data_IF_457691834823
#
_entry.id   IF_457691834823
#
_cell.length_a   1.000
_cell.length_b   1.000
_cell.length_c   1.000
_cell.angle_alpha   90.00
_cell.angle_beta   90.00
_cell.angle_gamma   90.00
#
_symmetry.space_group_name_H-M   'P 1'
#
loop_
_entity.id
_entity.type
_entity.pdbx_description
1 polymer ?
#
# COMPACT_ATOMS: atom_id res chain seq x y z
N UNK A 1 6.39 17.81 -1.05
CA UNK A 1 6.78 16.71 -1.39
C UNK A 1 8.43 17.13 -1.70
N UNK A 2 8.19 17.97 -2.81
CA UNK A 2 10.21 18.88 -3.30
C UNK A 2 10.61 18.52 -1.55
N UNK A 3 10.42 19.93 -1.18
CA UNK A 3 10.97 20.10 0.10
C UNK A 3 10.91 19.08 0.80
N UNK A 4 10.66 18.10 0.84
CA UNK A 4 10.81 16.68 2.05
C UNK A 4 12.01 16.08 1.02
N UNK A 5 11.86 15.51 0.02
CA UNK A 5 13.24 15.22 -0.62
C UNK A 5 14.06 16.16 -0.62
N UNK A 6 14.40 17.20 -0.85
CA UNK A 6 15.60 17.52 -0.75
C UNK A 6 15.98 17.78 0.49
N UNK A 7 15.16 17.72 1.71
CA UNK A 7 15.73 18.01 2.69
C UNK A 7 16.12 16.83 3.86
N UNK A 8 16.31 15.61 2.65
CA UNK A 8 16.43 14.10 3.36
C UNK A 8 17.30 13.65 2.76
N UNK A 9 18.27 12.86 3.02
CA UNK A 9 19.26 11.88 1.87
C UNK A 9 18.96 10.58 1.61
N UNK A 10 17.33 9.95 2.33
CA UNK A 10 17.11 8.80 2.44
C UNK A 10 15.67 9.00 2.22
N UNK A 11 14.57 8.65 1.20
CA UNK A 11 13.35 8.51 0.96
C UNK A 11 12.85 7.00 0.63
N UNK A 12 12.38 6.58 1.56
CA UNK A 12 11.03 5.55 1.17
C UNK A 12 9.41 5.56 0.89
N UNK A 13 9.33 4.90 0.52
CA UNK A 13 7.77 5.07 -0.13
C UNK A 13 7.15 3.45 0.13
N UNK A 14 6.12 3.60 1.00
CA UNK A 14 5.22 2.30 0.68
C UNK A 14 4.38 2.14 -0.11
N UNK A 15 4.68 1.47 -0.68
CA UNK A 15 3.60 0.79 -2.35
C UNK A 15 2.72 0.01 -2.22
N UNK A 16 1.28 -0.07 -1.85
CA UNK A 16 0.16 -1.76 -2.37
C UNK A 16 -0.32 -1.28 -3.71
N UNK A 17 0.04 -0.95 -4.19
CA UNK A 17 -1.08 -1.28 -5.71
C UNK A 17 -2.08 -0.37 -5.65
N UNK A 18 -2.68 -0.10 -4.64
CA UNK A 18 -4.37 0.42 -4.04
C UNK A 18 -3.94 1.68 -4.71
N UNK A 19 -5.85 2.23 -4.66
CA UNK A 19 -5.69 3.98 -4.74
C UNK A 19 -5.16 5.06 -3.90
N UNK A 20 -4.90 4.68 -2.50
CA UNK A 20 -4.47 5.37 -2.15
C UNK A 20 -2.69 5.72 -1.83
N UNK A 21 -2.20 4.89 -2.06
CA UNK A 21 -0.92 4.82 -2.38
C UNK A 21 -0.32 5.05 -3.99
N UNK A 22 -1.35 5.01 -5.18
CA UNK A 22 -1.49 5.21 -6.34
C UNK A 22 -1.42 6.59 -6.11
N UNK A 23 -2.48 7.38 -5.47
CA UNK A 23 -2.29 8.54 -5.53
C UNK A 23 -1.73 9.40 -4.97
N UNK A 24 -0.60 9.04 -3.50
CA UNK A 24 0.06 9.50 -3.26
C UNK A 24 1.82 9.25 -3.93
N UNK A 25 1.76 8.27 -4.80
CA UNK A 25 2.82 7.86 -5.68
C UNK A 25 2.93 8.74 -7.03
N UNK A 26 1.61 9.22 -7.34
CA UNK A 26 1.54 10.03 -8.99
C UNK A 26 1.73 11.62 -8.17
N UNK A 27 1.33 12.36 -6.70
CA UNK A 27 1.87 13.37 -6.41
C UNK A 27 2.94 13.30 -6.37
N UNK A 28 3.48 11.72 -5.58
CA UNK A 28 5.73 12.05 -5.44
C UNK A 28 6.00 12.19 -7.16
N UNK A 29 5.49 11.36 -8.16
CA UNK A 29 6.30 11.53 -9.37
C UNK A 29 6.02 12.74 -9.44
N UNK A 30 4.67 13.49 -9.74
CA UNK A 30 4.56 14.96 -10.40
C UNK A 30 5.81 15.56 -9.81
N UNK A 31 5.67 15.77 -8.18
CA UNK A 31 6.49 16.64 -7.61
C UNK A 31 8.07 16.84 -8.11
N UNK A 32 8.74 15.33 -8.19
CA UNK A 32 10.20 15.18 -8.35
C UNK A 32 9.98 15.38 -10.19
N UNK A 33 9.62 14.84 -10.54
CA UNK A 33 9.12 15.49 -12.83
C UNK A 33 9.46 16.96 -12.65
N UNK A 34 9.10 17.79 -11.97
CA UNK A 34 9.15 19.00 -11.75
C UNK A 34 10.48 19.93 -11.49
N UNK A 35 11.48 18.78 -11.09
CA UNK A 35 12.60 19.38 -10.38
C UNK A 35 13.45 19.04 -11.59
N UNK A 36 14.48 20.47 -11.63
CA UNK A 36 16.01 20.18 -12.52
C UNK A 36 16.26 18.48 -12.39
N UNK A 37 16.75 18.42 -13.00
CA UNK A 37 17.67 17.33 -13.47
C UNK A 37 19.22 16.91 -12.32
N UNK A 38 19.36 18.14 -12.07
CA UNK A 38 20.75 18.42 -10.96
C UNK A 38 20.33 18.05 -9.83
N UNK A 39 19.21 18.34 -9.26
CA UNK A 39 18.48 18.02 -8.10
C UNK A 39 17.69 16.67 -7.85
N UNK A 40 18.02 16.14 -8.64
CA UNK A 40 17.38 14.97 -8.78
C UNK A 40 18.13 13.37 -8.86
N UNK A 41 19.31 13.77 -6.93
CA UNK A 41 20.59 12.90 -7.59
C UNK A 41 19.75 11.81 -6.02
N UNK A 42 18.84 11.73 -5.30
CA UNK A 42 18.71 11.02 -4.41
C UNK A 42 18.08 9.70 -4.93
N UNK A 43 18.40 8.89 -4.37
CA UNK A 43 17.35 7.51 -4.99
C UNK A 43 16.01 7.75 -3.68
N UNK A 44 14.75 7.28 -4.49
CA UNK A 44 13.99 7.17 -3.90
C UNK A 44 13.24 5.70 -3.63
N UNK A 45 13.85 4.71 -3.24
CA UNK A 45 12.61 3.31 -2.65
C UNK A 45 11.59 3.19 -2.42
N UNK A 46 10.91 2.60 -3.63
CA UNK A 46 9.42 2.15 -3.50
C UNK A 46 9.38 1.01 -3.07
N UNK A 47 8.61 0.78 -1.74
CA UNK A 47 8.46 -0.84 -0.99
C UNK A 47 7.39 -1.12 -0.81
N UNK A 48 7.22 -2.77 -2.07
CA UNK A 48 5.74 -2.95 -2.26
C UNK A 48 6.60 -4.61 -0.95
N UNK A 49 5.31 -5.02 -0.48
CA UNK A 49 5.71 -6.52 -0.03
C UNK A 49 4.37 -7.62 -0.43
N UNK A 50 5.34 -8.38 -0.99
CA UNK A 50 4.84 -9.59 -1.70
C UNK A 50 4.67 -10.67 -0.14
N UNK A 51 3.27 -10.62 0.04
CA UNK A 51 2.46 -11.12 1.23
C UNK A 51 2.98 -13.17 0.91
N UNK A 52 2.36 -13.00 -0.54
CA UNK A 52 2.43 -14.93 -0.55
C UNK A 52 1.23 -15.08 -0.54
N UNK A 53 -0.25 -14.57 -0.33
CA UNK A 53 -1.50 -15.20 -0.12
C UNK A 53 -2.64 -14.48 -0.75
N UNK A 54 -2.05 -13.77 -1.82
CA UNK A 54 -3.02 -12.73 -2.92
C UNK A 54 -2.88 -13.63 -3.75
N UNK A 55 -4.37 -13.01 -4.61
CA UNK A 55 -5.16 -13.90 -5.71
C UNK A 55 -3.63 -14.31 -6.93
N UNK A 56 -3.81 -14.71 -7.98
CA UNK A 56 -2.98 -15.03 -8.85
C UNK A 56 -2.92 -14.03 -9.35
N UNK A 57 -4.44 -13.40 -9.78
CA UNK A 57 -4.69 -12.12 -10.48
C UNK A 57 -4.14 -10.98 -10.41
N UNK A 58 -4.20 -10.61 -8.65
CA UNK A 58 -3.36 -9.42 -7.89
C UNK A 58 -2.29 -9.27 -7.75
N UNK A 59 -1.48 -11.01 -7.59
CA UNK A 59 0.09 -10.72 -7.72
C UNK A 59 0.11 -10.59 -9.51
N UNK A 60 -0.18 -11.14 -10.17
CA UNK A 60 -0.31 -10.53 -11.74
C UNK A 60 0.20 -9.37 -11.85
N UNK A 61 -1.21 -8.34 -11.33
CA UNK A 61 -1.15 -6.95 -11.44
C UNK A 61 0.06 -6.11 -10.85
N UNK A 62 0.36 -6.53 -9.58
CA UNK A 62 1.26 -6.12 -8.93
C UNK A 62 2.48 -6.22 -9.22
N UNK A 63 2.78 -7.12 -9.80
CA UNK A 63 3.55 -7.50 -10.70
C UNK A 63 4.51 -6.65 -12.05
N UNK A 64 3.09 -6.74 -12.60
CA UNK A 64 3.60 -6.00 -14.39
C UNK A 64 3.50 -4.23 -13.66
N UNK A 65 2.67 -3.83 -12.45
CA UNK A 65 2.92 -2.55 -11.90
C UNK A 65 4.02 -1.67 -11.34
N UNK A 66 4.78 -2.75 -10.85
CA UNK A 66 5.94 -2.40 -10.17
C UNK A 66 7.04 -2.41 -11.42
N UNK A 67 7.06 -3.49 -12.37
CA UNK A 67 7.81 -3.44 -13.48
C UNK A 67 7.72 -1.94 -14.45
N UNK A 68 6.18 -1.49 -14.42
CA UNK A 68 6.38 -0.39 -14.97
C UNK A 68 6.33 0.53 -14.28
N UNK A 69 6.23 1.03 -13.42
CA UNK A 69 6.84 1.64 -12.52
C UNK A 69 8.69 2.35 -12.92
N UNK A 70 9.54 1.03 -12.70
CA UNK A 70 10.66 1.03 -12.77
C UNK A 70 11.03 1.36 -14.31
N UNK A 71 10.63 1.09 -15.32
CA UNK A 71 10.91 1.25 -16.58
C UNK A 71 10.61 2.32 -17.07
N UNK A 72 9.37 3.30 -16.10
CA UNK A 72 8.85 4.94 -16.29
C UNK A 72 9.82 5.70 -15.89
N UNK A 73 10.29 5.53 -14.58
CA UNK A 73 11.22 5.75 -13.54
C UNK A 73 12.87 6.02 -14.67
N UNK A 74 13.20 5.05 -15.60
CA UNK A 74 14.43 4.66 -15.68
C UNK A 74 14.35 5.81 -17.21
N UNK A 75 12.95 5.66 -17.83
CA UNK A 75 13.05 6.52 -18.79
C UNK A 75 12.54 8.25 -18.74
N UNK A 76 11.94 8.41 -17.68
CA UNK A 76 11.92 9.69 -16.96
C UNK A 76 13.20 10.08 -16.55
N UNK A 77 14.17 9.54 -16.31
CA UNK A 77 15.65 9.73 -15.60
C UNK A 77 14.68 10.37 -14.45
N UNK A 78 13.80 9.42 -14.03
CA UNK A 78 13.62 9.64 -11.88
C UNK A 78 14.45 9.10 -11.22
N UNK A 79 14.47 9.38 -10.14
CA UNK A 79 15.39 8.44 -9.17
C UNK A 79 14.76 7.59 -8.65
N UNK A 80 13.57 6.95 -8.75
CA UNK A 80 12.83 5.99 -8.55
C UNK A 80 13.81 4.71 -8.40
N UNK A 81 13.87 3.79 -7.37
CA UNK A 81 13.82 2.34 -7.38
C UNK A 81 13.08 1.52 -6.40
N UNK A 82 12.74 0.43 -7.50
CA UNK A 82 11.76 -0.36 -6.89
C UNK A 82 12.48 -1.40 -6.12
N UNK A 83 11.69 -1.73 -5.40
CA UNK A 83 11.93 -3.08 -4.44
C UNK A 83 10.93 -3.77 -4.03
N UNK A 84 10.85 -5.16 -4.62
CA UNK A 84 9.98 -6.26 -4.05
C UNK A 84 10.77 -6.71 -2.96
N UNK A 85 9.78 -7.12 -1.86
CA UNK A 85 10.41 -7.89 -0.72
C UNK A 85 9.50 -8.93 0.05
N UNK A 86 9.80 -10.41 0.49
CA UNK A 86 8.84 -10.73 0.87
C UNK A 86 9.18 -11.35 2.24
N UNK A 87 8.09 -11.99 3.28
CA UNK A 87 8.66 -12.89 4.23
C UNK A 87 9.55 -13.51 4.46
N UNK A 88 10.40 -13.78 5.64
CA UNK A 88 11.23 -15.04 5.50
C UNK A 88 10.44 -16.12 5.80
N UNK A 89 11.01 -17.17 5.10
CA UNK A 89 10.71 -18.63 5.32
C UNK A 89 9.59 -18.90 6.60
N UNK A 90 10.09 -18.73 7.40
CA UNK A 90 9.79 -18.62 8.90
C UNK A 90 8.54 -17.74 9.52
N UNK A 91 8.54 -16.58 8.67
CA UNK A 91 7.94 -15.47 8.58
C UNK A 91 6.72 -15.49 7.46
N UNK A 92 7.00 -16.65 6.95
CA UNK A 92 5.60 -16.83 5.76
C UNK A 92 4.09 -17.56 6.37
N UNK A 93 2.87 -17.16 5.08
CA UNK A 93 1.30 -17.66 6.14
C UNK A 93 1.54 -18.98 6.53
N UNK A 94 2.47 -19.80 5.20
CA UNK A 94 2.30 -21.32 5.48
C UNK A 94 2.77 -21.93 6.68
N UNK A 95 4.36 -21.37 6.86
CA UNK A 95 4.33 -21.75 7.75
C UNK A 95 4.50 -21.34 8.98
N UNK A 96 3.66 -20.54 9.43
CA UNK A 96 3.02 -19.78 10.45
C UNK A 96 2.01 -20.88 10.82
N UNK A 97 1.04 -20.72 9.26
CA UNK A 97 -0.56 -21.48 9.79
C UNK A 97 -0.13 -23.39 9.96
N UNK A 98 0.18 -24.14 9.01
CA UNK A 98 0.46 -25.05 8.58
C UNK A 98 2.00 -25.90 9.81
N UNK A 99 3.21 -25.11 9.52
CA UNK A 99 4.54 -25.42 10.56
C UNK A 99 4.11 -25.21 12.08
N UNK A 100 3.56 -24.33 12.66
CA UNK A 100 3.83 -23.69 13.83
C UNK A 100 2.08 -24.13 14.57
N UNK A 101 1.21 -24.10 13.91
CA UNK A 101 -0.01 -24.41 14.02
C UNK A 101 -0.47 -23.21 14.35
N UNK A 102 0.04 -21.59 14.07
CA UNK A 102 -0.79 -20.25 14.41
C UNK A 102 -2.23 -20.82 14.07
N UNK A 103 -2.96 -19.77 14.93
CA UNK A 103 -4.11 -19.66 13.89
C UNK A 103 -4.47 -18.48 12.86
N UNK A 104 -5.15 -18.94 12.10
CA UNK A 104 -4.88 -17.89 11.08
C UNK A 104 -5.82 -16.65 11.59
N UNK A 105 -5.47 -15.38 10.89
CA UNK A 105 -5.68 -14.16 11.19
C UNK A 105 -7.19 -13.82 11.25
N UNK A 106 -7.51 -14.19 12.42
CA UNK A 106 -9.52 -13.38 12.34
C UNK A 106 -9.68 -11.99 13.08
N UNK A 107 -11.00 -11.83 13.24
CA UNK A 107 -11.33 -10.62 13.83
C UNK A 107 -10.97 -9.88 15.22
N UNK A 108 -10.32 -10.98 15.88
CA UNK A 108 -9.08 -10.30 16.94
C UNK A 108 -8.23 -9.87 16.60
N UNK A 109 -8.17 -8.85 17.74
CA UNK A 109 -6.78 -8.26 17.79
C UNK A 109 -5.42 -8.85 17.87
N UNK A 110 -5.26 -9.60 19.11
CA UNK A 110 -4.34 -10.87 18.84
C UNK A 110 -4.07 -11.23 17.61
N UNK A 111 -4.58 -12.03 17.34
CA UNK A 111 -4.43 -12.40 15.85
C UNK A 111 -4.31 -12.37 14.82
N UNK A 112 -3.81 -10.35 14.45
CA UNK A 112 -3.78 -9.77 13.26
C UNK A 112 -2.32 -10.15 13.08
N UNK A 113 -1.72 -10.87 13.17
CA UNK A 113 0.25 -11.37 13.04
C UNK A 113 0.33 -11.01 11.47
N UNK A 114 -0.66 -11.08 10.42
CA UNK A 114 -0.39 -10.74 8.95
C UNK A 114 0.43 -9.69 8.83
N UNK A 115 -0.19 -8.93 9.41
CA UNK A 115 0.15 -7.51 9.00
C UNK A 115 1.53 -7.03 9.38
N UNK A 116 2.06 -7.79 10.39
CA UNK A 116 3.69 -7.37 10.88
C UNK A 116 4.14 -8.17 10.52
N UNK A 117 4.17 -9.61 10.16
CA UNK A 117 4.53 -10.67 9.59
C UNK A 117 5.64 -10.35 8.22
N UNK A 118 4.24 -10.08 7.35
CA UNK A 118 3.84 -9.93 6.14
C UNK A 118 4.22 -9.16 5.12
N UNK A 119 3.93 -8.29 5.86
CA UNK A 119 4.17 -6.47 5.12
C UNK A 119 5.56 -5.65 6.14
N UNK A 120 5.00 -5.37 7.23
CA UNK A 120 6.07 -4.72 7.93
C UNK A 120 7.34 -4.67 8.56
N UNK A 121 7.68 -6.56 8.85
CA UNK A 121 8.79 -6.81 8.98
C UNK A 121 9.80 -6.59 7.67
N UNK A 122 9.60 -7.67 6.48
CA UNK A 122 9.86 -7.80 5.31
C UNK A 122 10.32 -6.17 4.49
N UNK A 123 9.14 -5.13 4.82
CA UNK A 123 9.70 -3.62 4.74
C UNK A 123 10.60 -3.03 5.43
N UNK A 124 10.37 -3.37 6.93
CA UNK A 124 11.86 -2.89 7.87
C UNK A 124 13.66 -3.53 7.38
N UNK A 125 13.18 -4.39 6.96
CA UNK A 125 14.24 -5.28 7.14
C UNK A 125 15.24 -4.76 5.55
N UNK A 126 14.14 -4.48 4.73
CA UNK A 126 15.27 -4.16 3.50
C UNK A 126 15.61 -2.29 3.48
N UNK A 127 14.71 -1.75 4.06
CA UNK A 127 15.07 -0.69 4.97
C UNK A 127 16.08 -0.41 5.67
N UNK A 128 16.63 -1.16 6.72
CA UNK A 128 17.69 -1.11 6.99
C UNK A 128 18.59 -1.71 6.34
N UNK A 129 18.40 -2.21 5.67
CA UNK A 129 19.59 -2.76 4.68
C UNK A 129 20.14 -1.80 3.64
N UNK A 130 19.32 -0.81 3.50
CA UNK A 130 19.15 0.37 2.60
C UNK A 130 20.10 1.33 3.18
N UNK A 131 19.71 1.34 4.91
CA UNK A 131 20.38 2.73 5.28
C UNK A 131 21.87 2.28 5.50
N UNK A 132 22.24 1.19 5.98
CA UNK A 132 23.27 0.31 6.25
C UNK A 132 24.18 0.99 4.65
N UNK A 133 23.45 0.43 3.59
CA UNK A 133 24.58 0.89 2.65
C UNK A 133 24.70 2.21 2.05
N UNK A 134 23.46 2.98 2.44
CA UNK A 134 24.10 4.51 2.06
C UNK A 134 24.90 5.05 3.03
N UNK A 135 24.91 4.65 4.06
CA UNK A 135 25.98 5.39 5.31
C UNK A 135 27.25 5.07 5.64
N UNK A 136 27.23 4.22 4.89
CA UNK A 136 29.32 3.72 4.47
C UNK A 136 29.75 4.18 3.14
N UNK A 137 28.76 5.35 2.56
CA UNK A 137 29.40 6.28 1.49
C UNK A 137 29.58 7.65 1.95
N UNK A 138 28.94 7.66 3.38
CA UNK A 138 29.36 9.23 4.31
C UNK A 138 28.67 8.77 5.78
N UNK A 139 30.22 8.67 6.17
CA UNK A 139 30.04 9.01 7.54
C UNK A 139 29.44 10.24 8.06
N UNK A 140 28.57 10.33 8.59
CA UNK A 140 27.60 11.38 8.47
C UNK A 140 27.99 11.18 10.75
N UNK A 141 28.73 12.10 10.75
CA UNK A 141 28.72 12.01 12.65
C UNK A 141 28.12 13.60 12.87
N UNK A 142 26.80 13.24 12.97
CA UNK A 142 25.48 14.48 13.57
C UNK A 142 23.95 13.73 12.79
N UNK A 143 23.86 13.43 13.55
CA UNK A 143 22.39 13.14 13.75
C UNK A 143 21.31 14.45 13.53
N UNK A 144 20.42 14.93 12.58
CA UNK A 144 19.80 15.71 12.26
C UNK A 144 18.25 14.57 12.85
N UNK A 145 18.04 14.56 13.87
CA UNK A 145 17.05 13.35 14.38
C UNK A 145 16.93 12.19 14.35
N UNK A 146 16.58 12.23 12.29
CA UNK A 146 16.12 10.90 11.28
C UNK A 146 17.10 10.93 10.68
N UNK A 147 17.55 9.46 10.40
CA UNK A 147 18.45 9.09 9.36
C UNK A 147 17.69 9.23 8.13
N UNK A 148 16.10 8.89 7.94
CA UNK A 148 15.45 9.87 6.52
C UNK A 148 14.37 9.15 6.77
N UNK A 149 13.14 9.04 5.58
CA UNK A 149 12.05 9.66 5.58
C UNK A 149 11.02 8.75 4.83
N UNK A 150 9.83 8.07 5.41
CA UNK A 150 9.33 7.35 5.04
C UNK A 150 7.71 7.75 4.80
N UNK A 151 7.66 7.65 3.02
CA UNK A 151 6.01 8.27 2.88
C UNK A 151 4.93 7.56 2.78
N UNK A 152 3.80 6.88 4.00
CA UNK A 152 2.72 6.29 4.03
C UNK A 152 1.72 7.09 3.22
N UNK A 153 1.01 6.03 2.50
CA UNK A 153 -0.51 6.57 1.98
C UNK A 153 -1.63 5.76 3.26
N UNK A 154 -1.95 7.17 4.63
CA UNK A 154 -2.48 7.00 5.28
C UNK A 154 -3.97 8.34 5.15
N UNK A 155 -5.02 7.91 5.67
CA UNK A 155 -5.59 8.93 5.32
C UNK A 155 -6.85 9.35 6.79
N UNK A 156 -6.95 9.70 7.77
CA UNK A 156 -7.90 10.11 8.92
C UNK A 156 -9.38 9.96 8.38
N UNK A 157 -10.10 9.71 6.96
CA UNK A 157 -11.05 9.60 7.12
C UNK A 157 -11.71 8.04 6.77
N UNK A 158 -10.39 7.13 6.67
CA UNK A 158 -10.84 5.96 6.15
C UNK A 158 -11.67 4.74 7.36
N UNK A 159 -11.20 5.54 8.64
CA UNK A 159 -12.30 4.90 9.75
C UNK A 159 -11.68 5.81 10.87
N UNK A 160 -12.69 5.90 12.29
CA UNK A 160 -11.96 6.76 13.51
C UNK A 160 -11.54 5.65 14.08
N UNK A 161 -11.11 4.55 13.72
CA UNK A 161 -10.21 3.58 14.30
C UNK A 161 -8.70 3.76 13.82
N UNK A 162 -8.87 4.25 12.42
CA UNK A 162 -7.68 4.25 11.78
C UNK A 162 -6.92 5.51 11.97
N UNK A 163 -7.95 6.90 12.21
CA UNK A 163 -7.76 8.00 12.93
C UNK A 163 -6.78 8.53 14.07
N UNK A 164 -7.75 7.54 15.00
CA UNK A 164 -6.87 7.64 15.97
C UNK A 164 -5.77 6.60 16.61
N UNK A 165 -5.34 5.86 15.22
CA UNK A 165 -3.99 5.15 15.24
C UNK A 165 -2.98 5.73 14.55
N UNK A 166 -3.53 7.36 13.87
CA UNK A 166 -2.68 7.86 12.92
C UNK A 166 -2.16 9.28 14.47
N UNK A 167 -3.04 9.43 15.02
CA UNK A 167 -3.24 10.74 16.10
C UNK A 167 -2.02 9.98 17.29
N UNK A 168 -1.94 8.94 17.26
CA UNK A 168 -1.20 8.87 18.19
C UNK A 168 0.22 8.61 17.88
N UNK A 169 0.69 9.11 16.57
CA UNK A 169 2.08 8.71 17.03
C UNK A 169 2.20 10.12 15.96
N UNK A 170 1.04 11.31 15.37
CA UNK A 170 2.00 12.68 15.18
C UNK A 170 2.72 13.61 15.98
N UNK A 171 3.34 13.96 14.95
CA UNK A 171 4.50 15.02 15.81
C UNK A 171 3.23 16.35 16.16
N UNK A 172 2.43 16.63 15.40
CA UNK A 172 1.34 17.76 15.95
C UNK A 172 0.12 17.44 14.93
N UNK A 173 -0.93 18.32 15.51
CA UNK A 173 -2.41 17.47 15.14
C UNK A 173 -2.76 18.08 13.87
N UNK A 174 -1.83 19.24 13.32
CA UNK A 174 -1.83 19.20 11.73
C UNK A 174 -0.38 18.87 11.04
N UNK A 175 -0.28 18.05 11.32
CA UNK A 175 1.47 17.64 11.24
C UNK A 175 0.77 16.54 9.84
N UNK A 176 1.34 16.68 8.66
CA UNK A 176 1.64 15.62 7.93
C UNK A 176 3.30 14.63 8.47
N UNK A 177 3.24 14.98 9.51
CA UNK A 177 4.66 14.05 9.67
C UNK A 177 4.26 13.37 11.35
N UNK A 178 4.72 11.68 11.07
CA UNK A 178 4.01 10.99 12.46
C UNK A 178 5.64 10.38 12.42
N UNK A 179 5.94 9.69 13.81
CA UNK A 179 7.04 9.20 14.40
C UNK A 179 6.65 7.74 13.78
N UNK A 180 7.10 6.96 13.09
CA UNK A 180 7.38 5.31 13.07
C UNK A 180 7.35 4.92 13.85
N UNK A 181 6.37 3.64 14.45
CA UNK A 181 6.05 2.68 15.84
C UNK A 181 7.60 2.25 16.28
N UNK A 182 8.22 1.46 15.02
CA UNK A 182 9.53 0.88 15.14
C UNK A 182 11.23 1.40 15.08
N UNK A 183 11.33 1.61 14.07
CA UNK A 183 12.41 2.45 13.90
C UNK A 183 12.17 3.97 14.15
N UNK A 184 13.20 4.65 14.97
CA UNK A 184 13.08 5.45 15.86
C UNK A 184 13.63 7.00 14.87
N UNK A 185 14.73 6.38 14.31
CA UNK A 185 15.52 7.44 12.85
C UNK A 185 14.52 7.32 11.34
N UNK A 186 13.58 6.89 11.33
CA UNK A 186 12.64 6.98 10.84
C UNK A 186 11.60 7.77 10.61
N UNK A 187 11.40 9.27 10.45
CA UNK A 187 10.28 10.00 10.12
C UNK A 187 9.28 9.57 9.29
N UNK A 188 7.80 9.18 9.26
CA UNK A 188 7.00 9.31 8.39
C UNK A 188 6.11 10.39 7.83
N UNK A 189 6.30 10.71 6.63
CA UNK A 189 5.19 11.46 6.11
C UNK A 189 4.10 11.05 5.31
N UNK A 190 3.07 11.73 5.59
CA UNK A 190 1.60 11.37 5.44
C UNK A 190 1.11 12.10 4.24
N UNK A 191 1.36 12.25 3.58
CA UNK A 191 1.11 13.31 2.09
C UNK A 191 -0.48 13.98 2.07
N UNK A 192 -1.37 12.34 1.91
CA UNK A 192 -2.48 12.23 1.09
C UNK A 192 -3.45 12.21 3.24
N UNK A 193 -2.92 12.45 4.03
CA UNK A 193 -3.63 12.53 5.54
C UNK A 193 -4.91 12.89 5.52
N UNK A 194 -4.73 14.46 4.74
CA UNK A 194 -6.41 15.02 5.04
C UNK A 194 -7.06 15.00 3.71
N UNK A 195 -6.55 14.53 2.49
CA UNK A 195 -7.68 13.65 1.38
C UNK A 195 -8.68 12.98 1.78
N UNK A 196 -10.28 13.19 1.41
CA UNK A 196 -11.21 12.47 1.24
C UNK A 196 -11.13 10.94 0.64
N UNK A 197 -11.67 10.64 0.63
CA UNK A 197 -12.09 9.29 -0.32
C UNK A 197 -12.31 9.31 -1.75
N UNK A 198 -13.37 10.75 -2.14
CA UNK A 198 -13.81 11.08 -3.43
C UNK A 198 -12.71 12.04 -4.27
N UNK A 199 -11.85 12.62 -3.18
CA UNK A 199 -10.71 13.67 -3.75
C UNK A 199 -9.49 12.52 -4.30
N UNK A 200 -8.96 11.59 -3.34
CA UNK A 200 -7.97 10.31 -4.23
C UNK A 200 -9.45 9.32 -4.80
N UNK A 201 -10.26 9.70 -5.47
CA UNK A 201 -10.49 9.26 -6.91
C UNK A 201 -10.49 10.38 -8.05
N UNK A 202 -11.23 11.03 -7.48
CA UNK A 202 -10.93 12.32 -8.52
C UNK A 202 -9.90 12.45 -9.01
N UNK A 203 -8.57 12.76 -7.98
CA UNK A 203 -7.26 12.62 -8.86
C UNK A 203 -6.68 11.71 -9.58
N UNK A 204 -7.33 10.49 -8.99
CA UNK A 204 -6.85 9.38 -10.22
C UNK A 204 -7.48 9.02 -11.41
N UNK A 205 -8.60 9.55 -11.32
CA UNK A 205 -9.75 9.63 -12.49
C UNK A 205 -9.33 11.02 -13.71
N UNK A 206 -8.93 11.74 -13.11
CA UNK A 206 -8.47 13.24 -13.86
C UNK A 206 -7.24 12.62 -15.14
N UNK A 207 -6.67 12.12 -14.27
CA UNK A 207 -5.34 11.27 -15.05
C UNK A 207 -5.53 10.52 -15.97
N UNK A 208 -6.46 9.43 -15.62
CA UNK A 208 -6.66 8.08 -16.45
C UNK A 208 -5.41 7.57 -16.57
N UNK A 209 -4.73 7.80 -16.64
CA UNK A 209 -3.20 6.61 -16.77
C UNK A 209 -2.37 7.60 -15.97
N UNK A 210 -1.87 6.99 -15.06
CA UNK A 210 -0.91 7.48 -14.01
C UNK A 210 0.27 7.53 -14.28
N UNK A 211 1.11 8.57 -14.25
CA UNK A 211 2.08 9.07 -14.82
C UNK A 211 3.55 7.69 -14.73
N UNK A 212 3.37 6.80 -14.39
CA UNK A 212 3.91 5.57 -14.19
C UNK A 212 3.40 4.60 -15.31
N UNK A 213 2.68 4.85 -16.04
CA UNK A 213 1.71 4.13 -17.18
C UNK A 213 1.10 2.74 -16.67
N UNK A 214 0.54 2.88 -15.35
CA UNK A 214 -1.00 2.52 -14.48
C UNK A 214 -2.40 2.71 -14.80
N UNK A 215 -2.84 1.98 -15.92
CA UNK A 215 -4.36 2.34 -16.04
C UNK A 215 -4.99 2.36 -14.74
N UNK A 216 -5.69 3.47 -14.41
CA UNK A 216 -6.82 3.56 -13.42
C UNK A 216 -8.23 2.60 -13.25
N UNK A 217 -8.89 2.35 -14.90
CA UNK A 217 -9.85 0.98 -14.89
C UNK A 217 -9.14 -0.20 -14.50
N UNK A 218 -7.97 -0.70 -14.91
CA UNK A 218 -7.06 -1.71 -14.54
C UNK A 218 -7.07 -1.99 -13.05
N UNK A 219 -6.89 -0.93 -11.97
CA UNK A 219 -6.41 -0.68 -11.06
C UNK A 219 -7.84 -1.01 -10.36
N UNK A 220 -8.85 -0.37 -10.76
CA UNK A 220 -10.11 -0.31 -9.96
C UNK A 220 -10.90 -1.47 -10.02
N UNK A 221 -11.02 -2.16 -10.86
CA UNK A 221 -10.94 -3.94 -11.28
C UNK A 221 -10.53 -4.39 -10.02
N UNK A 222 -9.23 -4.17 -10.03
CA UNK A 222 -8.45 -5.36 -8.85
C UNK A 222 -8.81 -4.88 -7.48
N UNK A 223 -9.72 -3.79 -6.88
CA UNK A 223 -10.06 -3.81 -6.00
C UNK A 223 -11.23 -3.56 -5.74
N UNK A 224 -11.71 -4.49 -6.40
CA UNK A 224 -13.61 -4.57 -6.51
C UNK A 224 -14.16 -3.42 -6.75
N UNK A 225 -13.88 -2.37 -7.07
CA UNK A 225 -14.48 -0.84 -7.05
C UNK A 225 -14.76 -0.60 -8.54
N UNK A 226 -15.75 -1.27 -8.90
CA UNK A 226 -16.72 -1.30 -10.08
C UNK A 226 -16.70 0.32 -10.57
N UNK A 227 -15.76 1.50 -11.57
CA UNK A 227 -15.84 2.54 -11.64
C UNK A 227 -17.26 3.04 -11.91
N UNK A 228 -18.37 2.00 -12.72
CA UNK A 228 -19.06 2.96 -13.48
C UNK A 228 -20.16 2.18 -12.69
N UNK A 229 -20.51 1.51 -11.32
CA UNK A 229 -21.59 1.45 -10.51
C UNK A 229 -22.09 3.35 -9.97
N UNK A 230 -21.14 4.53 -10.07
CA UNK A 230 -21.26 5.78 -10.16
C UNK A 230 -21.86 6.03 -11.18
N UNK A 231 -22.52 5.95 -12.32
CA UNK A 231 -23.16 6.61 -13.61
C UNK A 231 -24.60 6.90 -13.18
N UNK A 232 -24.05 7.94 -12.76
CA UNK A 232 -25.31 9.24 -12.81
C UNK A 232 -26.83 8.93 -12.60
N UNK A 233 -27.25 8.58 -11.33
CA UNK A 233 -28.35 8.57 -10.84
C UNK A 233 -29.24 9.51 -10.89
N UNK A 234 -29.62 10.50 -12.12
CA UNK A 234 -30.57 11.16 -11.86
C UNK A 234 -31.75 10.73 -11.51
N UNK A 235 -32.31 11.07 -9.91
CA UNK A 235 -33.68 10.46 -9.71
C UNK A 235 -33.96 9.60 -8.98
N UNK A 236 -34.14 9.82 -7.47
CA UNK A 236 -34.87 8.67 -7.03
C UNK A 236 -33.58 8.30 -5.65
N UNK A 237 -34.17 8.93 -4.86
CA UNK A 237 -34.16 8.45 -3.33
C UNK A 237 -33.21 7.40 -3.03
N UNK A 238 -31.94 6.95 -3.42
CA UNK A 238 -31.01 5.61 -2.51
C UNK A 238 -30.49 6.77 -1.38
N UNK A 239 -30.26 7.14 -0.39
CA UNK A 239 -29.24 7.50 0.44
C UNK A 239 -28.30 6.83 0.59
N UNK A 240 -26.79 7.32 0.30
CA UNK A 240 -25.53 6.74 0.99
C UNK A 240 -25.11 5.22 0.87
N UNK A 241 -24.70 4.77 -0.35
CA UNK A 241 -23.13 4.03 -0.12
C UNK A 241 -22.31 5.18 -0.90
N UNK A 242 -20.94 6.04 -0.28
CA UNK A 242 -20.45 5.78 -0.12
C UNK A 242 -19.28 5.24 -1.09
N UNK A 243 -18.71 5.70 -2.78
CA UNK A 243 -17.43 4.66 -3.19
C UNK A 243 -16.69 4.36 -2.48
N UNK A 244 -16.85 3.32 -1.97
CA UNK A 244 -16.20 2.98 -0.36
C UNK A 244 -17.01 1.48 0.66
N UNK A 245 -17.95 0.59 -0.16
CA UNK A 245 -18.62 -0.05 0.48
C UNK A 245 -17.18 -0.87 1.36
N UNK A 246 -17.64 -0.31 2.73
CA UNK A 246 -16.80 -0.86 3.78
C UNK A 246 -16.91 -2.25 4.04
N UNK A 247 -16.20 -3.13 3.17
CA UNK A 247 -16.13 -4.94 3.83
C UNK A 247 -15.65 -5.46 2.53
N UNK A 248 -14.70 -4.67 1.53
CA UNK A 248 -13.89 -5.30 0.54
C UNK A 248 -12.45 -5.22 1.37
N UNK A 249 -12.05 -6.42 1.55
CA UNK A 249 -10.58 -5.97 2.38
C UNK A 249 -10.22 -7.20 0.62
N UNK A 250 -9.75 -6.29 -0.46
CA UNK A 250 -9.39 -6.68 -1.78
C UNK A 250 -7.95 -7.46 -1.56
N UNK A 251 -7.87 -8.27 -2.31
CA UNK A 251 -6.36 -8.95 -2.18
C UNK A 251 -5.62 -9.97 -1.88
N UNK A 252 -6.52 -10.20 -0.65
CA UNK A 252 -5.95 -11.77 0.37
C UNK A 252 -7.32 -12.89 0.51
N UNK A 253 -7.08 -13.95 -0.17
CA UNK A 253 -7.75 -14.74 -0.20
C UNK A 253 -7.92 -15.79 0.64
N UNK A 254 -6.78 -15.94 1.76
CA UNK A 254 -7.04 -16.38 3.09
C UNK A 254 -7.70 -15.44 4.18
N UNK A 255 -7.98 -14.36 3.81
CA UNK A 255 -8.38 -13.28 4.37
C UNK A 255 -9.38 -13.79 5.64
N UNK A 256 -9.52 -14.35 7.05
CA UNK A 256 -10.68 -14.75 7.66
C UNK A 256 -11.26 -13.08 8.60
N UNK A 257 -10.86 -12.22 8.04
CA UNK A 257 -11.11 -11.06 8.95
C UNK A 257 -12.90 -10.91 8.68
N UNK A 258 -13.14 -10.89 7.07
CA UNK A 258 -14.59 -10.94 6.71
C UNK A 258 -15.68 -12.10 7.18
N UNK A 259 -16.60 -11.49 7.44
CA UNK A 259 -17.65 -12.80 8.20
C UNK A 259 -18.52 -13.19 6.59
N UNK A 260 -18.96 -13.94 6.69
CA UNK A 260 -19.82 -14.19 5.16
C UNK A 260 -19.41 -14.82 3.55
N UNK A 261 -19.55 -15.18 2.40
CA UNK A 261 -18.91 -15.41 1.46
C UNK A 261 -17.93 -14.12 1.35
N UNK A 262 -16.69 -14.33 0.71
CA UNK A 262 -15.80 -13.50 0.10
C UNK A 262 -16.27 -12.49 -0.97
N UNK A 263 -16.54 -11.82 -1.12
CA UNK A 263 -16.80 -11.03 -2.03
C UNK A 263 -16.18 -10.29 -3.61
N UNK A 264 -14.69 -10.48 -3.21
CA UNK A 264 -13.32 -10.73 -4.42
C UNK A 264 -13.70 -11.93 -4.92
N UNK A 265 -13.75 -12.85 -4.03
CA UNK A 265 -14.26 -14.54 -4.66
C UNK A 265 -14.88 -14.56 -5.52
N UNK A 266 -16.26 -14.38 -4.98
CA UNK A 266 -17.27 -14.36 -5.79
C UNK A 266 -17.65 -13.56 -7.05
N UNK A 267 -16.99 -12.21 -6.73
CA UNK A 267 -16.77 -11.49 -7.88
C UNK A 267 -16.05 -12.26 -9.28
N UNK A 268 -14.97 -12.66 -9.04
CA UNK A 268 -13.82 -13.11 -9.75
C UNK A 268 -14.86 -14.32 -10.45
N UNK A 269 -15.25 -15.56 -9.36
CA UNK A 269 -15.80 -16.55 -10.17
C UNK A 269 -17.35 -15.90 -11.33
N UNK A 270 -17.80 -15.00 -10.64
CA UNK A 270 -18.54 -14.70 -11.29
C UNK A 270 -18.20 -13.61 -12.79
N UNK A 271 -16.48 -13.33 -12.82
CA UNK A 271 -16.23 -13.23 -14.02
C UNK A 271 -15.61 -14.39 -15.18
N UNK A 272 -15.59 -15.33 -14.95
CA UNK A 272 -15.40 -16.26 -15.16
C UNK A 272 -13.82 -17.19 -14.37
N UNK A 273 -13.60 -16.89 -13.60
CA UNK A 273 -12.24 -17.55 -12.60
C UNK A 273 -13.00 -18.52 -11.90
N UNK A 274 -13.44 -19.53 -12.54
CA UNK A 274 -14.38 -20.87 -12.10
C UNK A 274 -13.17 -21.36 -10.88
N UNK A 275 -11.95 -21.58 -11.02
CA UNK A 275 -10.93 -21.88 -10.32
C UNK A 275 -10.60 -21.41 -8.83
N UNK A 276 -11.12 -19.81 -8.98
CA UNK A 276 -11.56 -20.00 -7.21
C UNK A 276 -12.23 -20.27 -6.55
N UNK A 277 -13.11 -21.41 -7.06
CA UNK A 277 -14.29 -21.86 -6.58
C UNK A 277 -13.74 -22.41 -4.95
N UNK A 278 -12.37 -23.31 -5.39
CA UNK A 278 -11.33 -23.84 -4.54
C UNK A 278 -11.03 -23.19 -3.52
N UNK A 279 -10.81 -22.35 -4.11
CA UNK A 279 -10.14 -20.65 -2.89
C UNK A 279 -11.19 -20.23 -1.82
N UNK A 280 -12.62 -20.36 -2.42
CA UNK A 280 -13.63 -20.10 -1.60
C UNK A 280 -13.86 -21.49 -0.70
N UNK A 281 -14.57 -22.70 -1.44
CA UNK A 281 -13.98 -24.10 -0.21
C UNK A 281 -13.08 -23.67 0.57
N UNK A 282 -11.88 -23.71 0.20
CA UNK A 282 -10.71 -23.62 1.53
C UNK A 282 -11.16 -22.65 2.39
N UNK A 283 -11.19 -21.56 1.83
CA UNK A 283 -11.27 -20.11 2.89
C UNK A 283 -12.97 -20.81 4.03
N UNK A 284 -14.02 -21.48 3.07
CA UNK A 284 -14.82 -22.13 4.04
C UNK A 284 -14.75 -23.14 4.98
N UNK A 285 -13.64 -23.77 5.05
CA UNK A 285 -13.42 -24.85 5.49
C UNK A 285 -12.13 -24.14 6.93
N UNK A 286 -11.62 -23.50 6.38
CA UNK A 286 -10.67 -22.69 7.49
C UNK A 286 -11.27 -21.87 8.56
N UNK A 287 -13.08 -21.39 8.21
CA UNK A 287 -13.42 -21.07 9.22
C UNK A 287 -14.35 -21.85 10.09
N UNK A 288 -14.70 -23.00 9.41
CA UNK A 288 -15.06 -24.19 10.20
C UNK A 288 -14.51 -24.86 11.39
N UNK A 289 -13.32 -24.75 11.27
CA UNK A 289 -12.00 -24.85 12.14
C UNK A 289 -12.11 -24.08 13.46
#
# INVERSE_FOLDING_TARGET
>A
MKKVYLSRDCCFVGYSGGKDSSAMLTLLWDAIAELPLEERTKPIHILTSEVGVETPVMTAYISRTLKKIQKTADKQNLPFVVHSVRPLMKDSYWYKLIGRGVLPPTGNRRLRWCTDSLKVKPMQRKMKEILIDSQTKNVVDCFEQYDGVLALAVRNEESARRRHSIQKYEVSNDSLFSRHNDMKNILCFNPVKFLTGDEVWMLLLDRGILPFGVDVEEMSIQYGQAMFECGIKTGGIQQGNACGAANSRSGCWTCLMMSGEDKMLAQLINEGYTEYTYLQSWKSFLRSI
#
